data_IF_500440526952
#
_entry.id   IF_500440526952
#
_cell.length_a   1.000
_cell.length_b   1.000
_cell.length_c   1.000
_cell.angle_alpha   90.00
_cell.angle_beta   90.00
_cell.angle_gamma   90.00
#
_symmetry.space_group_name_H-M   'P 1'
#
loop_
_entity.id
_entity.type
_entity.pdbx_description
1 polymer ?
#
# COMPACT_ATOMS: atom_id res chain seq x y z
N UNK A 1 -14.51 -46.68 -4.10
CA UNK A 1 -12.51 -45.99 -4.29
C UNK A 1 -12.77 -45.10 -5.21
N UNK A 2 -11.92 -43.69 -4.70
CA UNK A 2 -11.99 -42.80 -5.69
C UNK A 2 -10.40 -42.70 -5.02
N UNK A 3 -9.31 -42.79 -5.61
CA UNK A 3 -8.16 -42.22 -5.39
C UNK A 3 -7.55 -40.90 -4.87
N UNK A 4 -6.93 -40.37 -4.09
CA UNK A 4 -6.83 -38.83 -4.08
C UNK A 4 -5.77 -38.52 -5.07
N UNK A 5 -5.86 -37.24 -4.91
CA UNK A 5 -4.92 -36.61 -5.90
C UNK A 5 -3.57 -36.38 -5.12
N UNK A 6 -2.48 -36.40 -6.33
CA UNK A 6 -1.01 -36.43 -5.25
C UNK A 6 -0.93 -34.46 -5.45
N UNK A 7 -0.74 -34.28 -4.32
CA UNK A 7 -0.45 -32.87 -4.17
C UNK A 7 1.23 -32.79 -4.37
N UNK A 8 2.04 -32.57 -5.24
CA UNK A 8 3.44 -32.61 -5.88
C UNK A 8 3.61 -30.96 -5.00
N UNK A 9 3.75 -31.00 -4.37
CA UNK A 9 3.77 -29.17 -3.66
C UNK A 9 5.45 -28.90 -3.71
N UNK A 10 5.96 -27.60 -4.89
CA UNK A 10 6.85 -27.40 -5.15
C UNK A 10 7.55 -26.49 -2.82
N UNK A 11 8.67 -27.51 -3.22
CA UNK A 11 9.16 -26.83 -1.81
C UNK A 11 9.70 -25.30 -1.24
N UNK A 12 9.62 -24.36 -0.65
CA UNK A 12 10.52 -22.78 -0.63
C UNK A 12 11.29 -22.81 -1.61
N UNK A 13 12.58 -23.90 -1.00
CA UNK A 13 14.06 -23.77 -1.97
C UNK A 13 13.69 -24.10 -3.55
N UNK A 14 12.85 -24.75 -3.96
CA UNK A 14 12.42 -24.53 -5.50
C UNK A 14 11.59 -23.70 -5.94
N UNK A 15 10.89 -22.83 -5.03
CA UNK A 15 10.47 -21.30 -5.86
C UNK A 15 11.67 -20.41 -5.65
N UNK A 16 12.58 -20.45 -4.56
CA UNK A 16 13.07 -19.54 -4.32
C UNK A 16 14.70 -19.59 -5.84
N UNK A 17 14.67 -21.05 -6.19
CA UNK A 17 15.50 -21.10 -7.11
C UNK A 17 15.16 -20.98 -8.68
N UNK A 18 13.91 -21.16 -8.64
CA UNK A 18 13.13 -20.57 -10.04
C UNK A 18 12.67 -19.20 -10.37
N UNK A 19 13.28 -18.62 -9.49
CA UNK A 19 13.19 -17.02 -9.45
C UNK A 19 14.98 -16.31 -9.99
N UNK A 20 15.65 -17.19 -10.20
CA UNK A 20 16.79 -16.78 -10.00
C UNK A 20 17.83 -17.58 -11.66
N UNK A 21 16.84 -18.21 -12.07
CA UNK A 21 16.82 -18.52 -13.63
C UNK A 21 16.04 -17.87 -14.95
N UNK A 22 16.66 -16.44 -15.20
CA UNK A 22 15.86 -15.95 -16.52
C UNK A 22 17.34 -15.74 -16.97
N UNK A 23 17.11 -16.22 -18.42
CA UNK A 23 18.67 -16.24 -18.94
C UNK A 23 18.40 -14.69 -19.34
N UNK A 24 19.53 -14.01 -19.64
CA UNK A 24 19.73 -12.47 -20.05
C UNK A 24 19.52 -12.22 -21.71
N UNK A 25 18.54 -11.79 -22.05
CA UNK A 25 18.46 -11.00 -23.19
C UNK A 25 18.82 -9.72 -23.66
N UNK A 26 20.00 -9.30 -23.86
CA UNK A 26 21.06 -8.13 -24.48
C UNK A 26 20.25 -7.50 -25.37
N UNK A 27 19.65 -5.95 -25.24
CA UNK A 27 19.88 -5.64 -26.17
C UNK A 27 18.22 -4.85 -26.53
N UNK A 28 18.11 -3.60 -25.52
CA UNK A 28 17.45 -2.12 -26.44
C UNK A 28 18.38 -1.54 -25.24
N UNK A 29 19.09 -0.40 -25.26
CA UNK A 29 19.79 0.50 -24.40
C UNK A 29 17.96 1.86 -24.35
N UNK A 30 17.34 1.85 -23.85
CA UNK A 30 16.36 2.92 -23.46
C UNK A 30 17.18 3.08 -22.03
N UNK A 31 17.82 4.47 -22.07
CA UNK A 31 18.39 5.06 -21.05
C UNK A 31 16.64 5.22 -19.83
N UNK A 32 17.14 3.96 -19.28
CA UNK A 32 16.23 4.19 -17.82
C UNK A 32 16.77 4.65 -17.11
N UNK A 33 16.60 5.85 -16.84
CA UNK A 33 16.64 6.42 -15.84
C UNK A 33 16.26 5.57 -14.42
N UNK A 34 17.09 4.75 -13.89
CA UNK A 34 16.29 3.93 -12.49
C UNK A 34 16.19 4.85 -11.35
N UNK A 35 14.79 4.69 -10.82
CA UNK A 35 14.41 5.37 -10.25
C UNK A 35 15.67 5.70 -8.37
N UNK A 36 15.92 6.61 -8.32
CA UNK A 36 17.25 6.77 -7.13
C UNK A 36 16.95 5.86 -6.46
N UNK A 37 16.13 5.30 -5.46
CA UNK A 37 15.47 4.35 -5.05
C UNK A 37 15.65 2.85 -5.45
N UNK A 38 15.98 3.00 -6.62
CA UNK A 38 16.90 1.01 -7.29
C UNK A 38 18.13 1.04 -7.29
N UNK A 39 18.95 2.38 -7.22
CA UNK A 39 20.41 2.37 -7.64
C UNK A 39 21.09 1.91 -5.71
N UNK A 40 20.57 1.73 -5.35
CA UNK A 40 21.23 1.18 -3.79
C UNK A 40 20.79 -0.09 -3.10
N UNK A 41 21.30 -1.28 -3.81
CA UNK A 41 20.42 -2.86 -3.30
C UNK A 41 21.54 -2.82 -1.85
N UNK A 42 22.27 -2.21 -1.36
CA UNK A 42 22.56 -2.12 0.24
C UNK A 42 21.59 -1.89 1.12
N UNK A 43 21.07 -2.29 2.32
CA UNK A 43 19.64 -1.39 2.37
C UNK A 43 20.18 -0.48 2.93
N UNK A 44 18.36 0.43 2.64
CA UNK A 44 18.61 1.92 3.46
C UNK A 44 19.32 1.89 4.57
N UNK A 45 20.11 2.82 4.96
CA UNK A 45 20.49 2.72 6.56
C UNK A 45 19.83 3.41 7.26
N UNK A 46 19.94 3.21 8.62
CA UNK A 46 19.05 3.30 9.97
C UNK A 46 18.24 2.55 10.67
N UNK A 47 17.46 3.41 11.42
CA UNK A 47 16.95 2.15 12.73
C UNK A 47 15.40 1.60 11.75
N UNK A 48 14.98 2.47 10.83
CA UNK A 48 13.98 2.07 10.20
C UNK A 48 14.34 1.69 8.64
N UNK A 49 15.65 1.32 8.55
CA UNK A 49 16.14 1.11 6.80
C UNK A 49 15.81 -0.71 7.07
N UNK A 50 16.18 -0.89 5.36
CA UNK A 50 15.75 -2.60 4.89
C UNK A 50 17.10 -2.96 5.96
N UNK A 51 16.49 -4.50 6.37
CA UNK A 51 15.50 -5.12 6.10
C UNK A 51 14.18 -4.63 7.04
N UNK A 52 14.46 -3.72 8.20
CA UNK A 52 13.94 -2.94 9.87
C UNK A 52 14.02 -3.50 10.60
N UNK A 53 13.27 -3.21 11.78
CA UNK A 53 14.09 -3.88 13.17
C UNK A 53 13.34 -4.92 13.25
N UNK A 54 12.03 -5.47 12.86
CA UNK A 54 11.46 -6.57 13.10
C UNK A 54 11.26 -7.39 10.93
N UNK A 55 12.58 -8.12 11.35
CA UNK A 55 12.23 -8.66 9.60
C UNK A 55 11.82 -9.67 9.94
N UNK A 56 10.63 -10.08 8.78
CA UNK A 56 9.47 -11.71 8.87
C UNK A 56 8.95 -11.12 10.15
N UNK A 57 8.55 -10.65 10.70
CA UNK A 57 7.89 -10.69 11.94
C UNK A 57 6.80 -10.68 11.53
N UNK A 58 5.26 -11.55 12.11
CA UNK A 58 3.78 -10.91 11.90
C UNK A 58 3.09 -11.26 13.15
N UNK A 59 2.48 -10.17 14.15
CA UNK A 59 1.39 -10.35 14.67
C UNK A 59 0.46 -10.34 14.34
N UNK A 60 -0.42 -12.13 15.15
CA UNK A 60 -1.61 -11.97 14.52
C UNK A 60 -2.31 -11.57 15.78
N UNK A 61 -3.36 -10.68 16.03
CA UNK A 61 -3.98 -10.56 17.21
C UNK A 61 -5.53 -10.55 16.68
N UNK A 62 -6.25 -11.33 17.63
CA UNK A 62 -7.88 -11.66 17.24
C UNK A 62 -8.55 -11.32 18.79
N UNK A 63 -9.53 -10.66 18.56
CA UNK A 63 -10.76 -10.21 19.53
C UNK A 63 -11.90 -10.13 18.76
N UNK A 64 -13.01 -11.45 19.19
CA UNK A 64 -14.45 -11.76 18.46
C UNK A 64 -14.84 -10.50 19.11
N UNK A 65 -14.62 -9.43 20.08
CA UNK A 65 -15.49 -8.47 20.49
C UNK A 65 -15.49 -7.16 19.37
N UNK A 66 -14.44 -7.42 18.44
CA UNK A 66 -14.10 -6.02 17.63
C UNK A 66 -15.29 -5.86 16.16
N UNK A 67 -15.75 -6.69 16.77
CA UNK A 67 -16.74 -6.82 15.54
C UNK A 67 -18.28 -8.00 15.78
N UNK A 68 -19.37 -7.71 15.96
CA UNK A 68 -20.53 -8.21 16.37
C UNK A 68 -21.72 -8.43 15.50
N UNK A 69 -22.24 -8.75 15.15
CA UNK A 69 -23.39 -8.86 14.47
C UNK A 69 -23.14 -7.77 13.14
N UNK A 70 -21.91 -7.60 12.52
CA UNK A 70 -21.73 -6.50 11.38
C UNK A 70 -21.10 -4.96 12.39
N UNK A 71 -21.49 -5.04 13.33
CA UNK A 71 -21.32 -3.80 13.99
C UNK A 71 -19.54 -4.14 14.64
N UNK A 72 -18.91 -2.82 14.42
CA UNK A 72 -17.35 -2.63 14.81
C UNK A 72 -17.79 -1.97 16.33
N UNK A 73 -16.56 -2.39 17.20
CA UNK A 73 -16.46 -1.93 18.75
C UNK A 73 -15.06 -1.21 18.19
N UNK A 74 -14.69 -0.19 18.43
CA UNK A 74 -14.13 0.90 18.40
C UNK A 74 -13.11 0.11 19.53
N UNK A 75 -13.57 0.54 20.98
CA UNK A 75 -12.79 0.59 21.86
C UNK A 75 -12.14 -1.11 22.41
N UNK A 76 -12.83 -2.27 21.19
CA UNK A 76 -12.27 -3.70 20.82
C UNK A 76 -10.69 -3.75 20.06
N UNK A 77 -11.20 -2.88 19.15
CA UNK A 77 -10.23 -2.49 18.05
C UNK A 77 -8.94 -2.04 18.63
N UNK A 78 -9.38 -0.66 19.47
CA UNK A 78 -8.25 -0.21 20.35
C UNK A 78 -7.02 -0.90 21.25
N UNK A 79 -7.80 -1.61 22.05
CA UNK A 79 -7.23 -2.85 22.90
C UNK A 79 -6.59 -3.89 22.01
N UNK A 80 -6.81 -4.18 21.40
CA UNK A 80 -6.44 -5.06 19.81
C UNK A 80 -5.46 -5.03 19.46
N UNK A 81 -5.17 -2.79 18.87
CA UNK A 81 -4.32 -2.83 17.90
C UNK A 81 -3.12 -2.91 19.18
N UNK A 82 -3.39 -1.80 20.00
CA UNK A 82 -2.62 -1.73 21.37
C UNK A 82 -1.61 -3.03 21.56
N UNK A 83 -2.18 -4.14 22.52
CA UNK A 83 -1.66 -5.41 22.31
C UNK A 83 -0.78 -6.05 21.06
N UNK A 84 -1.26 -5.84 20.22
CA UNK A 84 -0.65 -6.31 18.72
C UNK A 84 0.82 -4.96 18.52
N UNK A 85 1.14 -3.92 18.72
CA UNK A 85 1.85 -2.68 18.69
C UNK A 85 2.69 -3.10 19.67
N UNK A 86 2.07 -3.68 20.80
CA UNK A 86 3.62 -3.97 22.04
C UNK A 86 3.96 -5.29 22.06
N UNK A 87 3.34 -6.42 21.11
CA UNK A 87 4.43 -7.47 21.03
C UNK A 87 5.12 -7.58 19.41
N UNK A 88 4.63 -6.75 18.70
CA UNK A 88 5.50 -6.05 17.96
C UNK A 88 6.65 -5.75 18.33
N UNK A 89 6.81 -4.27 18.97
CA UNK A 89 7.72 -3.88 18.77
C UNK A 89 8.53 -3.83 20.62
N UNK A 90 7.89 -5.21 21.62
CA UNK A 90 8.57 -5.25 22.75
C UNK A 90 8.52 -3.88 23.68
N UNK A 91 7.61 -2.76 22.96
CA UNK A 91 7.44 -1.89 24.19
C UNK A 91 6.75 -1.64 25.27
N UNK A 92 7.07 -1.46 26.95
CA UNK A 92 6.30 -1.39 27.94
C UNK A 92 4.46 -0.94 28.16
N UNK A 93 4.32 0.16 26.75
CA UNK A 93 3.36 1.03 27.39
C UNK A 93 3.05 0.99 25.55
N UNK A 94 1.95 1.69 25.49
CA UNK A 94 1.23 2.21 23.77
C UNK A 94 2.04 3.09 23.50
N UNK A 95 2.13 3.93 24.30
CA UNK A 95 3.04 5.35 23.58
C UNK A 95 4.39 4.98 22.90
N UNK A 96 5.27 4.27 23.76
CA UNK A 96 6.44 3.61 23.34
C UNK A 96 5.97 2.37 22.33
N UNK A 97 5.35 2.07 21.78
CA UNK A 97 4.98 1.11 20.94
C UNK A 97 4.84 2.16 19.55
N UNK A 98 4.44 3.32 19.49
CA UNK A 98 4.27 3.93 18.57
C UNK A 98 4.79 4.46 18.43
N UNK A 99 6.09 5.27 19.11
CA UNK A 99 7.34 6.18 19.07
C UNK A 99 8.61 5.30 18.75
N UNK A 100 8.65 3.67 18.66
CA UNK A 100 9.32 2.79 18.03
C UNK A 100 9.46 3.03 16.56
N UNK A 101 8.18 3.65 16.20
CA UNK A 101 8.26 4.17 14.35
C UNK A 101 7.95 5.78 14.50
N UNK A 102 7.80 5.98 14.92
CA UNK A 102 7.29 7.27 14.65
C UNK A 102 7.85 8.50 15.77
N UNK A 103 8.05 9.84 15.61
CA UNK A 103 8.43 11.17 16.15
C UNK A 103 7.72 12.57 15.69
N UNK A 104 7.71 13.48 16.47
CA UNK A 104 7.17 14.46 16.45
C UNK A 104 8.40 15.19 15.05
N UNK A 105 7.74 16.14 14.34
CA UNK A 105 7.69 16.04 13.25
C UNK A 105 7.74 15.25 11.80
N UNK A 106 7.36 14.17 11.91
CA UNK A 106 7.24 13.17 10.76
C UNK A 106 5.69 13.69 10.39
N UNK A 107 6.09 13.54 8.90
CA UNK A 107 4.95 13.84 7.63
C UNK A 107 3.88 12.19 7.22
N UNK A 108 2.69 11.86 7.98
CA UNK A 108 2.79 10.52 7.58
C UNK A 108 1.59 10.65 7.03
N UNK A 109 1.78 9.67 6.25
CA UNK A 109 0.28 8.67 4.76
C UNK A 109 -0.43 8.17 5.56
N UNK A 110 -1.45 7.86 5.30
CA UNK A 110 -2.67 6.48 6.28
C UNK A 110 -3.39 5.97 4.97
N UNK A 111 -2.90 4.96 4.48
CA UNK A 111 -3.28 4.31 3.36
C UNK A 111 -5.06 3.83 3.17
N UNK A 112 -6.00 3.84 3.40
CA UNK A 112 -6.87 3.28 3.60
C UNK A 112 -7.28 2.53 2.21
N UNK A 113 -8.63 1.75 2.35
CA UNK A 113 -9.04 0.92 1.49
C UNK A 113 -10.28 0.56 1.06
N UNK A 114 -10.91 1.02 0.60
CA UNK A 114 -12.87 1.52 0.27
C UNK A 114 -13.10 0.23 -0.57
N UNK A 115 -12.62 -0.54 -1.67
CA UNK A 115 -12.64 -1.50 -2.74
C UNK A 115 -13.33 -2.56 -1.41
N UNK A 116 -14.74 -3.18 -1.76
CA UNK A 116 -15.20 -3.94 -0.82
C UNK A 116 -16.13 -3.63 -0.22
N UNK A 117 -16.33 -2.32 -0.08
CA UNK A 117 -17.28 -1.75 0.67
C UNK A 117 -18.70 -2.07 0.45
N UNK A 118 -19.68 -2.62 1.03
CA UNK A 118 -19.22 -2.60 2.91
C UNK A 118 -18.79 -3.71 3.40
N UNK A 119 -18.66 -4.60 2.80
CA UNK A 119 -18.42 -5.66 3.51
C UNK A 119 -16.70 -6.34 3.47
N UNK A 120 -15.87 -5.54 2.74
CA UNK A 120 -14.35 -5.81 2.63
C UNK A 120 -13.83 -4.48 2.91
N UNK A 121 -14.34 -3.50 3.47
CA UNK A 121 -13.39 -2.52 3.57
C UNK A 121 -12.78 -1.77 4.85
N UNK A 122 -11.72 -1.21 4.83
CA UNK A 122 -10.68 -0.66 5.69
C UNK A 122 -11.73 0.14 7.12
N UNK A 123 -11.70 0.04 8.17
CA UNK A 123 -12.48 0.48 9.12
C UNK A 123 -12.25 1.82 9.27
N UNK A 124 -13.34 2.62 9.76
CA UNK A 124 -13.06 3.62 10.10
C UNK A 124 -12.47 4.12 11.90
N UNK A 125 -13.17 3.14 12.54
CA UNK A 125 -12.79 3.16 13.88
C UNK A 125 -11.22 2.84 13.66
N UNK A 126 -10.44 1.55 12.73
CA UNK A 126 -9.27 1.43 13.14
C UNK A 126 -8.19 2.55 12.78
N UNK A 127 -8.68 3.22 11.98
CA UNK A 127 -8.31 4.52 11.06
C UNK A 127 -7.81 5.76 12.16
N UNK A 128 -9.30 5.79 13.57
CA UNK A 128 -9.20 6.50 14.21
C UNK A 128 -8.29 6.47 15.10
N UNK A 129 -8.32 4.73 15.68
CA UNK A 129 -7.02 4.20 16.82
C UNK A 129 -5.41 4.25 16.21
N UNK A 130 -5.66 4.42 14.79
CA UNK A 130 -4.12 4.63 14.24
C UNK A 130 -3.67 6.21 14.38
N UNK A 131 -4.60 6.86 14.30
CA UNK A 131 -4.77 8.38 14.05
C UNK A 131 -4.05 9.01 15.86
N UNK A 132 -4.82 8.38 16.86
CA UNK A 132 -4.52 8.56 18.11
C UNK A 132 -3.14 7.75 18.13
N UNK A 133 -2.51 6.75 17.80
CA UNK A 133 -1.24 6.57 18.08
C UNK A 133 -0.50 7.20 17.56
N UNK A 134 -0.77 7.78 16.16
CA UNK A 134 0.25 8.38 15.67
C UNK A 134 0.20 10.26 16.58
N UNK A 135 -0.54 10.40 16.70
CA UNK A 135 -0.34 11.88 18.34
C UNK A 135 -0.34 11.38 19.45
N UNK A 136 -0.05 10.18 19.70
CA UNK A 136 0.72 9.84 21.25
C UNK A 136 1.95 9.86 20.69
N UNK A 137 2.69 9.34 19.92
CA UNK A 137 3.99 9.51 19.12
C UNK A 137 4.43 11.17 18.75
N UNK A 138 3.44 12.05 19.07
CA UNK A 138 3.65 13.26 19.06
C UNK A 138 3.62 13.85 17.41
N UNK A 139 3.10 13.11 16.70
CA UNK A 139 2.98 13.59 15.23
C UNK A 139 1.34 14.68 15.14
N UNK A 140 1.57 15.93 14.66
CA UNK A 140 0.31 16.57 14.97
C UNK A 140 -0.45 16.49 13.67
N UNK A 141 -1.78 16.53 13.66
CA UNK A 141 -2.77 16.59 13.33
C UNK A 141 -2.64 16.64 11.34
N UNK A 142 -2.39 18.11 11.57
CA UNK A 142 -1.56 18.51 10.22
C UNK A 142 -0.71 17.94 9.25
N UNK A 143 0.18 17.25 9.94
CA UNK A 143 0.98 16.59 9.10
C UNK A 143 0.37 15.30 8.71
N UNK A 144 -0.70 14.96 9.34
CA UNK A 144 -1.16 13.56 8.64
C UNK A 144 -2.06 13.67 7.38
N UNK A 145 -1.97 12.65 6.97
CA UNK A 145 -2.54 12.74 5.32
C UNK A 145 -3.74 11.05 5.79
N UNK A 146 -5.27 10.84 5.38
CA UNK A 146 -5.94 9.87 4.91
C UNK A 146 -5.97 10.19 3.81
N UNK A 147 -5.64 9.02 3.14
CA UNK A 147 -5.63 9.13 1.72
C UNK A 147 -5.85 7.05 0.70
N UNK A 148 -6.46 7.74 -0.51
CA UNK A 148 -6.52 6.63 -1.15
C UNK A 148 -6.06 7.17 -2.40
N UNK A 149 -6.20 5.80 -3.53
CA UNK A 149 -5.33 6.61 -4.95
C UNK A 149 -6.73 6.79 -5.14
N UNK A 150 -8.13 6.67 -5.13
CA UNK A 150 -9.22 7.03 -6.25
C UNK A 150 -10.15 7.79 -5.28
N UNK A 151 -10.12 9.26 -5.61
CA UNK A 151 -11.24 10.44 -4.48
C UNK A 151 -12.56 9.54 -4.09
N UNK A 152 -13.26 9.44 -5.31
CA UNK A 152 -14.70 8.92 -5.71
C UNK A 152 -14.92 7.93 -4.66
N UNK A 153 -14.17 7.13 -4.97
CA UNK A 153 -14.22 5.57 -4.05
C UNK A 153 -13.95 5.75 -2.62
N UNK A 154 -12.76 6.89 -2.14
CA UNK A 154 -12.98 6.75 -0.65
C UNK A 154 -14.08 7.85 -0.21
N UNK A 155 -14.97 8.93 -1.25
CA UNK A 155 -16.17 9.29 -1.08
C UNK A 155 -17.31 8.33 -0.73
N UNK A 156 -17.44 7.66 -2.16
CA UNK A 156 -18.53 6.94 -1.78
C UNK A 156 -18.41 5.68 -0.75
N UNK A 157 -16.97 5.44 -0.25
CA UNK A 157 -17.23 4.25 0.98
C UNK A 157 -17.82 4.86 2.36
N UNK A 158 -17.58 6.44 2.36
CA UNK A 158 -18.00 7.17 3.15
C UNK A 158 -16.80 7.77 4.34
N UNK A 159 -15.77 7.23 4.19
CA UNK A 159 -14.68 7.15 5.15
C UNK A 159 -13.86 8.50 5.05
N UNK A 160 -14.31 9.76 4.31
CA UNK A 160 -13.95 10.87 4.31
C UNK A 160 -14.58 11.53 5.86
N UNK A 161 -15.81 11.00 5.87
CA UNK A 161 -16.64 11.74 7.12
C UNK A 161 -15.92 11.65 7.91
N UNK A 162 -15.60 10.45 8.28
CA UNK A 162 -14.55 9.87 9.80
C UNK A 162 -13.22 10.45 10.17
N UNK A 163 -12.67 10.70 8.89
CA UNK A 163 -11.20 12.25 9.35
C UNK A 163 -11.47 13.28 9.86
N UNK A 164 -10.57 13.10 10.90
CA UNK A 164 -11.19 14.26 12.26
C UNK A 164 -10.55 15.50 11.73
N UNK A 165 -11.29 16.71 12.15
CA UNK A 165 -10.59 17.85 12.13
C UNK A 165 -9.12 18.19 12.15
N UNK A 166 -8.32 18.88 10.97
CA UNK A 166 -7.30 18.99 11.24
C UNK A 166 -6.06 17.86 10.24
N UNK A 167 -7.15 16.84 10.16
CA UNK A 167 -6.46 15.64 9.18
C UNK A 167 -6.24 16.30 7.72
N UNK A 168 -5.53 15.95 6.81
CA UNK A 168 -5.79 16.24 5.71
C UNK A 168 -6.16 15.00 4.78
N UNK A 169 -7.42 14.93 4.53
CA UNK A 169 -7.28 14.14 3.34
C UNK A 169 -7.75 14.15 1.61
N UNK A 170 -7.83 13.22 1.14
CA UNK A 170 -7.68 13.24 -0.58
C UNK A 170 -7.26 12.04 -1.30
N UNK A 171 -7.07 11.83 -2.28
CA UNK A 171 -7.18 11.08 -3.47
C UNK A 171 -5.91 11.62 -4.30
N UNK A 172 -5.28 10.10 -4.75
CA UNK A 172 -4.21 9.77 -6.09
C UNK A 172 -4.82 10.78 -7.16
N UNK A 173 -5.90 10.43 -7.68
CA UNK A 173 -6.97 10.72 -8.84
C UNK A 173 -8.32 10.72 -8.44
N UNK A 174 -8.87 11.61 -8.87
CA UNK A 174 -10.63 11.61 -8.63
C UNK A 174 -11.03 10.48 -9.12
N UNK A 175 -10.69 9.55 -9.89
CA UNK A 175 -11.16 8.80 -10.26
C UNK A 175 -10.71 7.32 -10.91
N UNK A 176 -11.32 6.14 -11.38
CA UNK A 176 -10.17 5.53 -11.93
C UNK A 176 -10.26 5.64 -13.58
N UNK A 177 -9.49 6.71 -14.26
CA UNK A 177 -9.20 6.58 -15.40
C UNK A 177 -8.71 5.50 -16.26
N UNK A 178 -9.20 5.10 -17.34
CA UNK A 178 -9.37 3.86 -18.02
C UNK A 178 -7.82 4.05 -18.82
N UNK A 179 -7.38 5.03 -19.05
CA UNK A 179 -5.70 4.84 -19.46
C UNK A 179 -4.78 4.68 -18.63
N UNK A 180 -5.04 4.94 -17.12
CA UNK A 180 -4.14 4.80 -16.42
C UNK A 180 -2.72 5.33 -16.37
N UNK A 181 -2.88 6.83 -17.14
CA UNK A 181 -1.99 7.50 -17.66
C UNK A 181 -2.13 8.87 -17.24
N UNK A 182 -3.04 9.15 -16.61
CA UNK A 182 -3.22 10.61 -15.79
C UNK A 182 -2.28 10.77 -14.60
N UNK A 183 -1.72 11.54 -14.90
CA UNK A 183 -0.30 12.34 -13.47
C UNK A 183 -1.10 13.32 -13.00
N UNK A 184 -1.78 14.43 -13.63
CA UNK A 184 -2.26 15.42 -12.50
C UNK A 184 -4.24 15.39 -12.94
N UNK A 185 -4.68 16.07 -11.71
CA UNK A 185 -5.85 16.90 -12.36
C UNK A 185 -6.27 17.91 -11.21
N UNK A 186 -7.57 18.84 -11.99
CA UNK A 186 -7.54 20.17 -11.10
C UNK A 186 -7.94 19.93 -10.43
N UNK A 187 -7.72 20.79 -9.32
CA UNK A 187 -8.52 21.24 -7.75
C UNK A 187 -6.91 21.42 -6.66
N UNK A 188 -7.36 21.64 -5.55
CA UNK A 188 -6.56 21.97 -4.37
C UNK A 188 -5.92 20.65 -3.17
N UNK A 189 -6.46 19.52 -4.05
CA UNK A 189 -6.48 18.46 -3.09
C UNK A 189 -5.05 17.85 -2.97
N UNK A 190 -5.16 17.45 -1.45
CA UNK A 190 -3.70 17.77 -0.60
C UNK A 190 -2.73 16.77 -0.97
N UNK A 191 -3.53 15.40 -1.52
CA UNK A 191 -2.79 14.10 -1.54
C UNK A 191 -2.60 14.01 -3.71
N UNK A 192 -3.23 15.01 -4.40
CA UNK A 192 -3.74 14.59 -5.95
C UNK A 192 -2.07 14.14 -6.28
N UNK A 193 -1.91 13.71 -7.48
CA UNK A 193 -1.06 13.72 -9.16
C UNK A 193 0.20 12.46 -8.36
N UNK A 194 0.85 12.57 -9.38
CA UNK A 194 1.73 11.81 -9.86
C UNK A 194 3.09 12.64 -10.15
N UNK A 195 4.03 11.72 -9.37
CA UNK A 195 5.88 12.52 -9.99
C UNK A 195 5.90 11.93 -11.31
N UNK A 196 6.14 13.12 -12.28
CA UNK A 196 6.78 12.48 -13.67
C UNK A 196 7.93 12.17 -13.79
N UNK A 197 8.58 12.35 -12.83
CA UNK A 197 10.51 11.93 -12.45
C UNK A 197 10.76 11.17 -11.90
N UNK A 198 9.81 10.29 -11.05
CA UNK A 198 9.69 8.94 -10.13
C UNK A 198 9.18 8.57 -10.56
N UNK A 199 9.17 7.73 -11.85
CA UNK A 199 8.80 6.27 -11.75
C UNK A 199 9.48 4.76 -12.51
N UNK A 200 8.54 3.69 -12.23
CA UNK A 200 9.70 2.53 -12.76
C UNK A 200 8.94 2.27 -14.27
N UNK A 201 9.55 1.64 -15.01
CA UNK A 201 9.59 1.16 -16.42
C UNK A 201 9.25 0.03 -16.11
N UNK A 202 8.02 -0.97 -16.50
CA UNK A 202 7.41 -1.84 -16.93
C UNK A 202 7.71 -2.55 -18.16
N UNK A 203 8.05 -3.77 -18.66
CA UNK A 203 8.10 -4.34 -20.01
C UNK A 203 7.48 -4.49 -20.63
N UNK A 204 5.51 -4.35 -20.01
CA UNK A 204 4.77 -4.29 -20.79
C UNK A 204 3.43 -3.60 -20.76
N UNK A 205 2.41 -3.34 -21.98
CA UNK A 205 2.01 -2.90 -21.97
C UNK A 205 0.93 -2.90 -21.42
N UNK A 206 -0.18 -2.58 -21.16
CA UNK A 206 -2.16 -2.60 -21.02
C UNK A 206 -2.39 -3.31 -22.46
N UNK A 207 -3.50 -4.58 -22.67
CA UNK A 207 -3.87 -4.51 -23.75
C UNK A 207 -5.03 -3.50 -24.41
N UNK A 208 -4.76 -3.13 -25.35
CA UNK A 208 -4.86 -1.84 -26.37
C UNK A 208 -4.27 -0.19 -26.28
N UNK A 209 -3.20 -0.45 -25.08
CA UNK A 209 -2.29 0.67 -25.37
C UNK A 209 -1.18 0.16 -26.55
N UNK A 210 -0.56 1.38 -26.55
CA UNK A 210 0.36 1.36 -27.85
C UNK A 210 2.18 1.23 -27.63
N UNK A 211 2.30 0.12 -27.51
CA UNK A 211 3.67 -0.66 -27.30
C UNK A 211 4.71 0.77 -27.45
N UNK A 212 4.58 1.46 -28.66
CA UNK A 212 5.37 2.76 -29.21
C UNK A 212 5.36 3.67 -27.98
N UNK A 213 4.26 4.26 -27.25
CA UNK A 213 4.26 5.29 -26.47
C UNK A 213 4.87 4.84 -25.10
N UNK A 214 5.78 5.27 -25.00
CA UNK A 214 6.82 5.00 -23.80
C UNK A 214 6.43 5.43 -22.52
N UNK A 215 5.28 6.40 -22.54
CA UNK A 215 3.79 6.40 -21.10
C UNK A 215 3.70 5.34 -20.80
N UNK A 216 2.97 4.44 -21.54
CA UNK A 216 2.42 3.20 -21.38
C UNK A 216 3.13 2.29 -20.70
N UNK A 217 4.91 2.26 -20.93
CA UNK A 217 5.52 1.49 -20.21
C UNK A 217 6.10 2.24 -18.46
N UNK A 218 5.28 3.39 -18.11
CA UNK A 218 5.91 3.97 -16.74
C UNK A 218 4.42 3.81 -15.47
N UNK A 219 5.19 3.58 -14.68
CA UNK A 219 4.47 3.20 -13.70
C UNK A 219 4.48 4.55 -12.60
N UNK A 220 4.34 5.51 -12.31
CA UNK A 220 4.83 6.62 -11.70
C UNK A 220 4.17 6.81 -10.22
N UNK A 221 5.28 7.33 -9.35
CA UNK A 221 4.81 7.15 -7.79
C UNK A 221 3.76 8.50 -7.60
N UNK A 222 2.96 8.57 -6.83
CA UNK A 222 2.69 9.64 -6.00
C UNK A 222 3.24 10.48 -5.27
N UNK A 223 3.17 11.87 -6.02
CA UNK A 223 3.47 13.10 -5.14
C UNK A 223 3.34 12.96 -3.57
N UNK A 224 2.68 12.58 -3.23
CA UNK A 224 2.19 12.64 -1.62
C UNK A 224 3.09 11.57 -1.24
N UNK A 225 3.29 10.41 -1.81
CA UNK A 225 4.92 9.80 -1.36
C UNK A 225 6.45 10.27 -1.74
N UNK A 226 6.64 11.37 -2.61
CA UNK A 226 7.72 11.35 -3.30
C UNK A 226 8.00 12.92 -2.86
N UNK A 227 6.76 13.84 -2.24
CA UNK A 227 7.41 14.76 -1.65
C UNK A 227 6.92 15.34 -0.56
N UNK A 228 5.69 14.93 0.17
CA UNK A 228 4.81 14.95 1.11
C UNK A 228 4.89 14.60 2.46
N UNK A 229 5.21 13.22 2.47
CA UNK A 229 5.10 12.14 3.77
C UNK A 229 6.83 11.28 3.47
N UNK A 230 7.25 11.40 5.05
CA UNK A 230 8.10 10.54 4.94
C UNK A 230 7.76 9.04 5.36
N UNK A 231 6.76 8.91 5.96
CA UNK A 231 6.60 7.48 6.70
C UNK A 231 4.92 7.07 6.35
N UNK A 232 4.71 6.32 5.87
CA UNK A 232 3.14 5.70 5.63
C UNK A 232 2.72 4.50 6.43
N UNK A 233 1.72 4.11 6.63
CA UNK A 233 0.82 3.35 7.18
C UNK A 233 -0.46 2.84 6.63
N UNK A 234 -0.15 1.43 6.32
CA UNK A 234 -1.23 0.96 5.46
C UNK A 234 -1.90 0.24 6.29
N UNK A 235 -3.24 0.17 5.72
CA UNK A 235 -4.32 -0.33 6.40
C UNK A 235 -5.04 -1.09 5.28
N UNK A 236 -4.69 -2.68 4.44
CA UNK A 236 -5.03 -3.11 3.88
C UNK A 236 -6.32 -3.69 4.08
N UNK A 237 -6.70 -4.49 3.62
CA UNK A 237 -7.87 -5.61 3.45
C UNK A 237 -7.71 -7.13 3.07
N UNK A 238 -7.50 -7.59 3.96
CA UNK A 238 -7.30 -9.56 3.69
C UNK A 238 -8.26 -9.72 2.52
N UNK A 239 -8.39 -10.05 1.30
CA UNK A 239 -9.71 -10.60 0.10
C UNK A 239 -8.42 -11.49 -0.76
N UNK A 240 -8.87 -12.29 -1.34
CA UNK A 240 -8.76 -12.54 -2.53
C UNK A 240 -8.60 -12.03 -3.99
N UNK A 241 -7.68 -12.08 -4.87
CA UNK A 241 -7.65 -11.44 -6.20
C UNK A 241 -7.33 -12.14 -7.09
N UNK A 242 -8.10 -11.77 -8.05
CA UNK A 242 -8.02 -12.85 -9.27
C UNK A 242 -6.21 -13.12 -9.76
N UNK A 243 -5.88 -12.08 -9.91
CA UNK A 243 -4.66 -11.89 -10.44
C UNK A 243 -3.42 -12.11 -9.08
N UNK A 244 -3.76 -11.24 -8.64
CA UNK A 244 -2.65 -10.87 -6.90
C UNK A 244 -2.73 -12.33 -6.07
N UNK A 245 -3.84 -13.32 -5.89
CA UNK A 245 -3.68 -14.51 -5.28
C UNK A 245 -4.49 -13.74 -3.81
N UNK A 246 -3.63 -13.08 -2.97
CA UNK A 246 -4.64 -12.00 -1.83
C UNK A 246 -3.83 -10.97 -1.68
N UNK A 247 -4.71 -9.83 -1.25
CA UNK A 247 -4.15 -8.55 -1.01
C UNK A 247 -3.61 -8.46 0.08
N UNK A 248 -2.70 -7.61 0.52
CA UNK A 248 -2.11 -7.13 1.28
C UNK A 248 -1.30 -5.54 1.26
N UNK A 249 -0.69 -5.30 2.15
CA UNK A 249 0.40 -4.36 2.34
C UNK A 249 1.27 -3.70 1.15
N UNK A 250 1.92 -4.91 0.59
CA UNK A 250 2.50 -4.89 -0.38
C UNK A 250 1.59 -4.74 -1.77
N UNK A 251 -0.01 -4.92 -1.86
CA UNK A 251 -0.45 -4.46 -3.03
C UNK A 251 -1.06 -3.32 -2.69
N UNK A 252 -1.49 -3.03 -1.81
CA UNK A 252 -1.50 -1.48 -1.18
C UNK A 252 -0.38 -0.20 -1.64
N UNK A 253 0.81 -0.64 -1.75
CA UNK A 253 2.27 -0.23 -2.48
C UNK A 253 2.19 -0.10 -3.70
N UNK A 254 2.34 -1.38 -4.20
CA UNK A 254 2.59 -1.45 -5.82
C UNK A 254 1.39 -1.14 -6.54
N UNK A 255 0.08 -0.81 -6.17
CA UNK A 255 -1.13 -0.43 -6.93
C UNK A 255 -1.67 0.76 -6.46
N UNK A 256 -1.94 0.76 -4.65
CA UNK A 256 -2.76 2.20 -4.38
C UNK A 256 -1.65 3.40 -4.21
N UNK A 257 -0.16 3.10 -4.94
CA UNK A 257 0.52 4.63 -4.58
C UNK A 257 1.10 5.03 -6.05
N UNK A 258 0.78 4.09 -6.82
CA UNK A 258 1.30 4.26 -8.55
C UNK A 258 -0.05 4.70 -9.64
N UNK A 259 0.65 5.59 -10.61
CA UNK A 259 -0.52 5.30 -11.70
C UNK A 259 -1.13 4.58 -12.74
N UNK A 260 -0.39 3.53 -12.91
CA UNK A 260 -0.35 2.50 -14.21
C UNK A 260 -0.20 1.06 -13.14
N UNK A 261 -1.06 0.39 -13.41
CA UNK A 261 -1.01 -0.84 -12.41
C UNK A 261 -1.61 -2.11 -13.71
N UNK A 262 -2.18 -1.95 -14.68
CA UNK A 262 -2.75 -2.21 -15.87
C UNK A 262 -1.93 -3.56 -15.95
N UNK A 263 -0.63 -3.92 -15.99
CA UNK A 263 -0.11 -5.23 -15.69
C UNK A 263 -1.08 -6.40 -14.51
N UNK A 264 -1.19 -6.14 -13.87
CA UNK A 264 -1.40 -6.86 -12.61
C UNK A 264 -2.97 -7.11 -12.24
N UNK A 265 -3.89 -6.81 -13.44
CA UNK A 265 -5.41 -6.69 -12.75
C UNK A 265 -6.16 -7.87 -14.00
N UNK A 266 -5.39 -7.57 -15.38
CA UNK A 266 -6.12 -8.28 -16.16
C UNK A 266 -5.26 -8.94 -17.41
N UNK A 267 -4.81 -9.90 -16.62
CA UNK A 267 -3.71 -10.89 -17.27
C UNK A 267 -4.79 -12.16 -18.17
N UNK A 268 -5.28 -12.09 -19.28
CA UNK A 268 -5.00 -13.02 -20.27
C UNK A 268 -4.35 -12.25 -21.78
N UNK A 269 -3.24 -13.40 -21.49
CA UNK A 269 -2.20 -12.90 -22.38
C UNK A 269 -2.45 -13.13 -23.88
N UNK A 270 -1.94 -11.50 -24.68
CA UNK A 270 -1.03 -12.04 -25.87
C UNK A 270 0.29 -11.41 -25.93
N UNK A 271 0.92 -12.52 -26.19
CA UNK A 271 2.77 -12.65 -26.48
C UNK A 271 2.49 -11.98 -27.61
N UNK A 272 3.73 -11.00 -27.46
CA UNK A 272 3.86 -9.97 -28.85
C UNK A 272 5.29 -11.06 -29.55
#
# INVERSE_FOLDING_TARGET
MRKPYPCGGLGRRQFLASAAALPTLIGLNVSAAEPKAAQDPDGVPGKLGLPGPYPGRVIEARNPAMIKDGVKNRDAIKTTLARGMKELTGADDDVEAWRSFFEPGDVVGIKMNPVGTPLANTSSELMLEVIEGLKAAGVKTRDMFVFERYRQEFMAAGMHKDVPDGVRWGGLTPENDPSQLQLSWPGDDPVAGYDPDEYMTMQLVSRGSDPKDDRTLRSHLGLLVTKRVNKLVLLPVLKDHGSAGVTGALKNMSHGLVNNVALAQYARHQRV
#
